data_IF_964385724547
#
_entry.id   IF_964385724547
#
_cell.length_a   1.000
_cell.length_b   1.000
_cell.length_c   1.000
_cell.angle_alpha   90.00
_cell.angle_beta   90.00
_cell.angle_gamma   90.00
#
_symmetry.space_group_name_H-M   'P 1'
#
loop_
_entity.id
_entity.type
_entity.pdbx_description
1 polymer ?
#
# COMPACT_ATOMS: atom_id res chain seq x y z
N UNK A 1 34.50 16.17 -11.61
CA UNK A 1 33.87 15.34 -11.76
C UNK A 1 33.89 14.86 -10.54
N UNK A 2 33.24 15.15 -9.62
CA UNK A 2 32.67 14.56 -8.19
C UNK A 2 32.80 13.33 -8.38
N UNK A 3 34.04 12.05 -8.53
CA UNK A 3 33.79 11.27 -7.71
C UNK A 3 33.17 10.77 -7.18
N UNK A 4 32.43 9.79 -6.60
CA UNK A 4 31.82 8.98 -5.52
C UNK A 4 32.98 8.31 -5.00
N UNK A 5 33.54 8.91 -3.82
CA UNK A 5 34.35 7.66 -2.69
C UNK A 5 33.01 6.68 -3.20
N UNK A 6 34.00 5.40 -3.64
CA UNK A 6 33.41 4.25 -3.31
C UNK A 6 33.97 3.86 -1.98
N UNK A 7 33.30 3.53 -1.10
CA UNK A 7 32.68 2.45 0.03
C UNK A 7 34.39 1.70 0.25
N UNK A 8 34.67 1.84 1.59
CA UNK A 8 36.00 1.90 2.30
C UNK A 8 36.07 0.00 1.78
N UNK A 9 37.44 -0.32 1.12
CA UNK A 9 37.70 -1.34 0.36
C UNK A 9 37.89 -2.50 1.57
N UNK A 10 36.94 -3.33 1.95
CA UNK A 10 36.52 -4.31 2.96
C UNK A 10 35.54 -4.47 4.53
N UNK A 11 34.28 -3.93 3.80
CA UNK A 11 33.19 -3.38 4.74
C UNK A 11 32.60 -3.95 3.64
N UNK A 12 32.18 -5.36 4.34
CA UNK A 12 30.64 -5.86 3.21
C UNK A 12 29.75 -4.56 3.61
N UNK A 13 28.60 -4.07 2.18
CA UNK A 13 27.99 -3.75 2.20
C UNK A 13 26.72 -5.08 1.88
N UNK A 14 25.52 -5.33 3.30
CA UNK A 14 24.95 -5.54 3.30
C UNK A 14 23.48 -5.63 2.66
N UNK A 15 22.99 -6.07 1.53
CA UNK A 15 21.76 -5.91 1.21
C UNK A 15 20.88 -6.51 1.69
N UNK A 16 20.08 -6.08 2.66
CA UNK A 16 19.42 -6.70 3.76
C UNK A 16 17.15 -6.98 2.98
N UNK A 17 16.43 -7.12 3.39
CA UNK A 17 15.19 -7.33 3.25
C UNK A 17 14.66 -6.38 4.25
N UNK A 18 13.88 -5.28 3.44
CA UNK A 18 13.06 -4.31 4.35
C UNK A 18 11.65 -4.72 4.96
N UNK A 19 10.53 -4.36 5.64
CA UNK A 19 9.63 -4.80 6.19
C UNK A 19 8.66 -5.05 5.12
N UNK A 20 8.05 -4.14 3.68
CA UNK A 20 7.68 -4.50 2.45
C UNK A 20 8.31 -4.99 1.50
N UNK A 21 10.01 -5.41 1.28
CA UNK A 21 10.75 -5.78 0.24
C UNK A 21 10.79 -7.17 0.32
N UNK A 22 10.84 -7.61 -0.44
CA UNK A 22 11.62 -8.79 -0.77
C UNK A 22 13.06 -8.79 -1.84
N UNK A 23 14.24 -9.14 -1.41
CA UNK A 23 15.18 -9.37 -1.88
C UNK A 23 16.21 -10.41 -2.19
N UNK A 24 16.28 -11.20 -3.26
CA UNK A 24 16.42 -12.42 -3.67
C UNK A 24 17.63 -12.19 -4.11
N UNK A 25 18.70 -12.83 -3.80
CA UNK A 25 20.36 -13.54 -5.08
C UNK A 25 20.07 -14.63 -5.34
N UNK A 26 20.35 -14.76 -6.64
CA UNK A 26 20.30 -15.97 -7.42
C UNK A 26 21.28 -16.74 -6.93
N UNK A 27 21.16 -18.50 -6.98
CA UNK A 27 22.33 -19.28 -6.32
C UNK A 27 23.33 -19.23 -6.87
N UNK A 28 23.23 -19.30 -8.67
CA UNK A 28 24.34 -19.63 -9.54
C UNK A 28 25.04 -18.21 -10.19
N UNK A 29 23.68 -17.22 -10.42
CA UNK A 29 24.58 -15.66 -10.66
C UNK A 29 24.59 -14.80 -9.84
N UNK A 30 25.67 -15.20 -8.86
CA UNK A 30 25.60 -13.73 -7.54
C UNK A 30 25.50 -12.34 -8.00
N UNK A 31 25.32 -12.11 -9.31
CA UNK A 31 25.22 -10.80 -9.82
C UNK A 31 23.79 -10.34 -10.05
N UNK A 32 22.87 -11.63 -10.25
CA UNK A 32 21.97 -11.39 -10.47
C UNK A 32 21.05 -11.12 -9.12
N UNK A 33 20.10 -9.79 -8.85
CA UNK A 33 19.86 -9.58 -7.73
C UNK A 33 17.98 -9.30 -8.51
N UNK A 34 17.24 -10.43 -7.29
CA UNK A 34 15.93 -9.65 -7.59
C UNK A 34 15.14 -9.37 -6.55
N UNK A 35 14.23 -8.07 -7.05
CA UNK A 35 13.80 -6.96 -6.37
C UNK A 35 11.94 -7.04 -6.55
N UNK A 36 11.65 -7.69 -5.42
CA UNK A 36 9.45 -7.36 -5.12
C UNK A 36 9.17 -6.52 -4.00
N UNK A 37 7.99 -6.26 -4.46
CA UNK A 37 7.23 -6.16 -2.95
C UNK A 37 6.59 -7.29 -2.20
N UNK A 38 6.59 -7.33 -0.84
CA UNK A 38 5.75 -8.31 -0.52
C UNK A 38 4.27 -8.61 -0.83
N UNK A 39 3.80 -9.56 -0.72
CA UNK A 39 2.21 -9.95 -1.16
C UNK A 39 1.62 -8.57 -0.37
N UNK A 40 1.99 -8.73 0.92
CA UNK A 40 1.36 -8.10 2.02
C UNK A 40 1.96 -6.99 2.54
N UNK A 41 1.60 -5.96 2.43
CA UNK A 41 2.10 -4.64 2.59
C UNK A 41 1.65 -3.76 3.92
N UNK A 42 2.70 -3.73 5.04
CA UNK A 42 2.23 -2.66 6.18
C UNK A 42 2.52 -1.49 6.00
N UNK A 43 1.82 -0.76 5.50
CA UNK A 43 2.22 1.48 5.43
C UNK A 43 0.77 2.08 6.01
N UNK A 44 0.94 3.09 6.49
CA UNK A 44 0.48 4.11 7.07
C UNK A 44 -0.66 4.34 6.31
N UNK A 45 -0.70 4.87 5.05
CA UNK A 45 -1.50 5.22 3.75
C UNK A 45 -1.39 4.74 2.27
N UNK A 46 -2.25 4.74 1.54
CA UNK A 46 -2.36 4.97 0.40
C UNK A 46 -2.85 6.01 -0.26
N UNK A 47 -2.08 6.32 -1.26
CA UNK A 47 -2.90 7.31 -2.37
C UNK A 47 -2.61 7.17 -3.77
N UNK A 48 -3.70 7.33 -4.33
CA UNK A 48 -4.33 6.34 -5.72
C UNK A 48 -4.76 7.37 -6.68
N UNK A 49 -4.07 8.86 -6.77
CA UNK A 49 -5.22 9.84 -7.89
C UNK A 49 -5.47 10.56 -6.48
N UNK A 50 -6.74 10.76 -6.59
CA UNK A 50 -8.02 11.26 -5.38
C UNK A 50 -8.65 10.52 -4.34
N UNK A 51 -7.67 8.86 -4.09
CA UNK A 51 -8.15 8.00 -3.55
C UNK A 51 -7.17 8.01 -2.49
N UNK A 52 -7.53 7.99 -1.20
CA UNK A 52 -6.92 7.61 0.13
C UNK A 52 -7.33 6.60 1.10
N UNK A 53 -6.50 5.32 1.14
CA UNK A 53 -6.23 4.79 2.16
C UNK A 53 -5.66 4.90 3.38
N UNK A 54 -6.07 4.92 4.87
CA UNK A 54 -5.04 4.69 5.67
C UNK A 54 -5.66 4.22 6.95
N UNK A 55 -5.41 4.75 8.33
CA UNK A 55 -5.89 3.75 9.61
C UNK A 55 -7.01 4.32 10.02
N UNK A 56 -7.79 5.48 9.43
CA UNK A 56 -8.75 5.82 9.39
C UNK A 56 -10.02 5.42 8.60
N UNK A 57 -9.91 3.97 7.37
CA UNK A 57 -10.34 3.88 6.45
C UNK A 57 -10.27 4.69 4.65
N UNK A 58 -11.22 4.23 4.05
CA UNK A 58 -10.88 5.13 2.68
C UNK A 58 -11.91 6.61 2.54
N UNK A 59 -10.78 7.22 1.55
CA UNK A 59 -11.58 8.69 1.05
C UNK A 59 -11.49 8.31 -0.34
N UNK A 60 -12.45 8.98 -1.08
CA UNK A 60 -12.35 9.02 -2.50
C UNK A 60 -13.25 10.29 -2.91
N UNK A 61 -12.81 12.01 -2.97
CA UNK A 61 -13.47 13.13 -3.03
C UNK A 61 -14.47 13.11 -1.71
N UNK A 62 -15.85 13.25 -1.78
CA UNK A 62 -16.77 13.74 -0.95
C UNK A 62 -17.25 12.03 0.07
N UNK A 63 -16.82 11.19 -0.48
CA UNK A 63 -17.37 9.89 -0.58
C UNK A 63 -16.36 9.29 0.77
N UNK A 64 -16.59 8.85 2.13
CA UNK A 64 -15.44 8.39 3.00
C UNK A 64 -16.06 6.97 3.83
N UNK A 65 -15.45 5.78 4.01
CA UNK A 65 -15.87 4.86 4.75
C UNK A 65 -14.74 4.51 5.69
N UNK A 66 -15.39 5.06 6.74
CA UNK A 66 -14.69 4.85 8.16
C UNK A 66 -15.28 3.70 9.61
N UNK A 67 -14.59 3.74 10.34
CA UNK A 67 -14.94 2.89 11.25
C UNK A 67 -16.53 2.79 11.95
N UNK A 68 -17.40 3.79 11.58
CA UNK A 68 -18.84 4.63 12.00
C UNK A 68 -19.44 4.11 10.89
N UNK A 69 -19.02 4.21 9.25
CA UNK A 69 -20.03 3.98 8.05
C UNK A 69 -19.51 4.57 6.73
N UNK A 70 -20.40 5.12 6.25
CA UNK A 70 -20.56 5.43 5.16
C UNK A 70 -20.87 6.91 4.76
N UNK A 71 -20.22 7.97 4.11
CA UNK A 71 -20.45 9.16 3.93
C UNK A 71 -20.37 9.50 2.36
N UNK A 72 -21.42 10.32 1.76
CA UNK A 72 -21.36 10.76 0.26
C UNK A 72 -22.28 11.76 -0.03
N UNK A 73 -22.03 12.35 -0.59
CA UNK A 73 -23.14 13.55 -1.56
C UNK A 73 -24.31 12.39 -1.83
N UNK A 74 -24.01 11.59 -2.50
CA UNK A 74 -24.97 11.20 -3.58
C UNK A 74 -25.03 9.54 -3.40
N UNK A 75 -26.06 8.95 -2.65
CA UNK A 75 -26.00 7.21 -2.85
C UNK A 75 -26.87 7.62 -4.58
N UNK A 76 -26.87 6.79 -5.77
CA UNK A 76 -27.74 6.29 -6.49
C UNK A 76 -28.14 4.85 -6.32
N UNK A 77 -29.06 4.71 -5.79
CA UNK A 77 -30.04 3.30 -5.43
C UNK A 77 -30.93 2.78 -6.75
N UNK A 78 -31.24 1.78 -6.99
CA UNK A 78 -32.05 1.08 -8.15
C UNK A 78 -33.63 1.58 -7.91
N UNK A 79 -33.59 0.32 -6.74
CA UNK A 79 -35.14 0.22 -6.39
C UNK A 79 -34.79 -0.23 -5.26
N UNK A 80 -34.61 0.09 -4.11
CA UNK A 80 -34.09 -0.11 -2.99
C UNK A 80 -34.34 0.05 -1.71
N UNK A 81 -35.10 -0.29 -0.59
CA UNK A 81 -34.87 0.22 0.78
C UNK A 81 -34.27 -0.38 1.75
N UNK A 82 -33.44 0.48 2.89
CA UNK A 82 -32.85 -0.05 3.74
C UNK A 82 -33.45 0.16 5.36
N UNK A 83 -34.11 -0.51 6.09
CA UNK A 83 -34.17 -0.10 7.37
C UNK A 83 -33.50 -1.22 8.69
N UNK A 84 -33.76 -1.05 10.09
CA UNK A 84 -33.24 -1.41 10.68
C UNK A 84 -33.98 -2.81 11.30
N UNK A 85 -35.00 -3.35 10.51
CA UNK A 85 -36.23 -3.62 11.33
C UNK A 85 -35.81 -5.35 9.96
N UNK A 86 -36.11 -4.80 8.99
CA UNK A 86 -36.37 -5.74 7.85
C UNK A 86 -35.47 -5.72 6.63
N UNK A 87 -34.49 -4.69 6.72
CA UNK A 87 -33.77 -3.96 5.95
C UNK A 87 -34.10 -3.40 4.59
N UNK A 88 -33.24 -3.50 3.74
CA UNK A 88 -34.03 -4.00 2.42
C UNK A 88 -35.07 -4.56 1.75
N UNK A 89 -35.93 -3.19 2.13
CA UNK A 89 -37.70 -3.78 1.10
C UNK A 89 -37.75 -3.89 -0.09
#
# INVERSE_FOLDING_TARGET
TRRLDHLEDGVPEEVINGDNILITQDGTDKKKITVATKKDLIVDSITAGNTVMNTSGLTNGTTAITGTGITTDKVTVGGISIDKTDGIN
#
